data_IF_018831000658
#
_entry.id   IF_018831000658
#
_cell.length_a   1.000
_cell.length_b   1.000
_cell.length_c   1.000
_cell.angle_alpha   90.00
_cell.angle_beta   90.00
_cell.angle_gamma   90.00
#
_symmetry.space_group_name_H-M   'P 1'
#
loop_
_entity.id
_entity.type
_entity.pdbx_description
1 polymer ?
#
# COMPACT_ATOMS: atom_id res chain seq x y z
N UNK A 1 -2.63 12.31 -11.92
CA UNK A 1 -1.32 11.12 -13.20
C UNK A 1 -1.41 9.72 -12.41
N UNK A 2 -1.81 8.62 -13.10
CA UNK A 2 -2.15 7.07 -12.84
C UNK A 2 -0.65 6.69 -12.23
N UNK A 3 -0.55 5.62 -12.04
CA UNK A 3 0.47 4.66 -11.09
C UNK A 3 -0.09 3.46 -11.35
N UNK A 4 0.62 2.49 -12.11
CA UNK A 4 0.77 0.82 -11.38
C UNK A 4 0.51 0.46 -10.16
N UNK A 5 0.14 -0.41 -9.86
CA UNK A 5 0.19 -1.54 -8.27
C UNK A 5 1.61 -1.76 -8.71
N UNK A 6 1.97 -1.73 -8.96
CA UNK A 6 3.53 -1.80 -8.81
C UNK A 6 4.77 -0.73 -8.42
N UNK A 7 4.37 0.09 -9.12
CA UNK A 7 4.66 1.45 -8.71
C UNK A 7 4.87 1.91 -7.86
N UNK A 8 3.60 1.85 -7.07
CA UNK A 8 3.33 2.00 -5.52
C UNK A 8 4.34 0.90 -4.30
N UNK A 9 4.11 -0.49 -4.87
CA UNK A 9 5.39 -1.28 -4.25
C UNK A 9 6.27 -0.94 -4.42
N UNK A 10 7.29 -0.32 -5.56
CA UNK A 10 8.69 0.06 -5.67
C UNK A 10 8.76 1.04 -4.60
N UNK A 11 7.87 1.93 -5.14
CA UNK A 11 7.86 3.22 -3.70
C UNK A 11 7.77 3.24 -2.09
N UNK A 12 7.15 1.86 -2.14
CA UNK A 12 7.13 1.76 -0.41
C UNK A 12 8.76 0.59 -0.25
N UNK A 13 9.36 0.41 -1.25
CA UNK A 13 10.32 -0.36 -0.82
C UNK A 13 11.41 0.24 -0.72
N UNK A 14 11.65 0.93 -1.95
CA UNK A 14 12.44 2.31 -1.76
C UNK A 14 12.61 2.91 -0.33
N UNK A 15 11.31 3.15 0.09
CA UNK A 15 11.55 4.35 1.39
C UNK A 15 11.96 3.44 2.75
N UNK A 16 11.53 1.73 2.89
CA UNK A 16 12.43 0.74 3.93
C UNK A 16 13.28 0.89 3.64
N UNK A 17 14.04 0.75 2.46
CA UNK A 17 15.78 0.75 1.93
C UNK A 17 16.03 1.71 2.60
N UNK A 18 15.93 3.20 2.53
CA UNK A 18 15.93 4.02 3.21
C UNK A 18 15.85 4.35 4.64
N UNK A 19 14.53 3.94 5.30
CA UNK A 19 14.28 4.31 6.75
C UNK A 19 14.75 2.71 7.71
N UNK A 20 15.09 2.07 6.46
CA UNK A 20 15.13 0.51 7.90
C UNK A 20 15.97 -0.27 6.92
N UNK A 21 17.34 0.09 6.84
CA UNK A 21 18.40 -0.73 5.52
C UNK A 21 18.89 -2.12 6.30
N UNK A 22 18.22 -3.00 5.32
CA UNK A 22 19.31 -4.42 5.65
C UNK A 22 20.08 -4.81 4.82
N UNK A 23 20.15 -5.93 4.55
CA UNK A 23 21.46 -6.60 3.57
C UNK A 23 21.40 -6.49 1.98
N UNK A 24 19.66 -6.62 1.93
CA UNK A 24 19.26 -6.71 0.66
C UNK A 24 18.49 -5.88 0.28
N UNK A 25 17.87 -5.32 -0.85
CA UNK A 25 16.51 -4.71 -1.14
C UNK A 25 15.12 -5.20 -0.60
N UNK A 26 14.39 -4.72 -0.27
CA UNK A 26 13.05 -5.17 -0.27
C UNK A 26 12.01 -5.58 -1.06
N UNK A 27 12.34 -5.02 -2.73
CA UNK A 27 12.41 -5.27 -3.84
C UNK A 27 12.66 -6.69 -4.57
N UNK A 28 13.53 -7.76 -3.21
CA UNK A 28 13.81 -8.86 -4.33
C UNK A 28 12.21 -9.60 -3.23
N UNK A 29 11.38 -8.98 -2.29
CA UNK A 29 10.54 -10.21 -2.24
C UNK A 29 9.33 -9.59 -2.86
N UNK A 30 9.19 -9.26 -4.08
CA UNK A 30 8.22 -8.95 -5.00
C UNK A 30 8.28 -10.09 -5.26
N UNK A 31 6.67 -10.93 -5.49
CA UNK A 31 6.57 -11.98 -5.78
C UNK A 31 5.30 -11.73 -6.63
N UNK A 32 5.20 -12.27 -8.72
CA UNK A 32 3.70 -12.43 -9.05
C UNK A 32 2.94 -13.39 -8.55
N UNK A 33 1.66 -13.12 -8.02
CA UNK A 33 0.62 -14.08 -8.11
C UNK A 33 -0.20 -13.99 -9.22
N UNK A 34 -1.04 -15.00 -9.06
CA UNK A 34 -2.15 -15.28 -9.53
C UNK A 34 -2.94 -13.91 -9.92
N UNK A 35 -3.48 -13.25 -10.78
CA UNK A 35 -4.84 -12.25 -11.01
C UNK A 35 -5.90 -12.54 -10.26
N UNK A 36 -6.41 -11.24 -9.64
CA UNK A 36 -8.01 -11.07 -9.05
C UNK A 36 -8.85 -11.38 -10.20
N UNK A 37 -9.51 -12.43 -9.73
CA UNK A 37 -10.95 -12.54 -11.15
C UNK A 37 -11.66 -11.41 -10.60
N UNK A 38 -11.48 -11.46 -12.39
CA UNK A 38 -12.31 -10.09 -12.90
C UNK A 38 -11.71 -8.26 -12.06
N UNK A 39 -10.20 -8.44 -12.04
CA UNK A 39 -9.54 -6.99 -12.14
C UNK A 39 -10.08 -5.82 -12.95
N UNK A 40 -10.56 -5.12 -12.15
CA UNK A 40 -10.61 -3.50 -12.55
C UNK A 40 -9.63 -3.17 -12.88
N UNK A 41 -8.68 -2.70 -13.90
CA UNK A 41 -7.56 -2.31 -14.23
C UNK A 41 -7.13 -0.84 -14.21
N UNK A 42 -8.23 -0.07 -14.24
CA UNK A 42 -8.42 1.17 -13.58
C UNK A 42 -9.35 2.33 -12.80
N UNK A 43 -8.73 2.40 -11.78
CA UNK A 43 -9.71 3.46 -11.39
C UNK A 43 -9.13 5.00 -11.59
N UNK A 44 -10.56 5.96 -12.00
CA UNK A 44 -10.18 6.89 -11.69
C UNK A 44 -11.03 8.61 -11.11
N UNK A 45 -11.16 9.20 -10.32
CA UNK A 45 -12.22 10.34 -9.74
C UNK A 45 -11.72 11.22 -10.38
N UNK A 46 -13.10 12.03 -11.03
CA UNK A 46 -13.03 13.59 -10.63
C UNK A 46 -13.18 13.71 -9.88
N UNK A 47 -12.73 14.92 -9.38
CA UNK A 47 -13.05 15.75 -8.09
C UNK A 47 -13.30 16.96 -8.10
N UNK A 48 -13.99 17.38 -9.23
CA UNK A 48 -13.83 18.57 -9.84
C UNK A 48 -15.06 19.20 -8.83
N UNK A 49 -16.31 18.34 -8.85
CA UNK A 49 -17.38 18.68 -8.14
C UNK A 49 -17.11 19.57 -6.63
N UNK A 50 -16.91 18.26 -5.80
CA UNK A 50 -16.79 18.83 -4.60
C UNK A 50 -15.81 19.85 -4.59
N UNK A 51 -14.79 20.11 -5.39
CA UNK A 51 -13.74 21.03 -5.30
C UNK A 51 -14.36 22.54 -5.66
N UNK A 52 -14.97 22.36 -6.74
CA UNK A 52 -15.95 23.48 -7.06
C UNK A 52 -17.18 24.04 -5.76
N UNK A 53 -17.67 23.02 -5.42
CA UNK A 53 -19.40 23.63 -4.64
C UNK A 53 -18.86 23.41 -3.55
N UNK A 54 -17.73 23.12 -2.39
CA UNK A 54 -16.97 22.97 -1.07
C UNK A 54 -15.72 23.21 -0.74
N UNK A 55 -15.30 23.66 -1.89
CA UNK A 55 -13.67 24.12 -1.78
C UNK A 55 -12.79 23.34 -1.49
N UNK A 56 -13.06 22.16 -1.29
CA UNK A 56 -12.15 21.22 -0.91
C UNK A 56 -10.99 20.05 -2.10
N UNK A 57 -9.81 19.96 -1.53
CA UNK A 57 -8.67 20.16 -1.47
C UNK A 57 -8.11 19.04 -0.81
N UNK A 58 -6.88 17.93 -1.98
CA UNK A 58 -6.07 17.56 -0.99
C UNK A 58 -5.42 18.11 -0.38
N UNK A 59 -4.26 17.93 0.68
CA UNK A 59 -3.27 18.57 1.47
C UNK A 59 -2.17 17.84 1.28
N UNK A 60 -2.54 16.69 1.24
CA UNK A 60 -1.55 15.74 0.71
C UNK A 60 -1.16 15.14 -0.84
N UNK A 61 0.33 14.64 -1.17
CA UNK A 61 0.68 14.63 -2.11
C UNK A 61 0.28 13.26 -2.20
N UNK A 62 0.46 12.12 -3.09
CA UNK A 62 0.84 10.74 -3.27
C UNK A 62 2.24 10.49 -2.33
N UNK A 63 3.26 11.37 -2.56
CA UNK A 63 4.87 10.80 -1.96
C UNK A 63 5.13 11.77 -0.59
N UNK A 64 4.03 12.34 -0.31
CA UNK A 64 4.12 13.33 0.86
C UNK A 64 3.14 11.85 1.75
N UNK A 65 1.88 11.64 1.30
CA UNK A 65 1.42 10.52 2.28
C UNK A 65 1.82 8.90 2.09
N UNK A 66 2.53 8.79 1.18
CA UNK A 66 2.93 7.40 1.53
C UNK A 66 4.55 7.40 2.12
N UNK A 67 5.23 8.39 2.50
CA UNK A 67 6.05 8.05 3.40
C UNK A 67 5.74 8.60 4.69
N UNK A 68 4.98 9.32 4.94
CA UNK A 68 3.79 9.61 6.24
C UNK A 68 3.39 8.21 6.50
N UNK A 69 2.94 7.17 5.85
CA UNK A 69 2.55 6.03 5.73
C UNK A 69 3.14 5.11 6.45
N UNK A 70 4.40 4.58 5.73
CA UNK A 70 5.51 4.40 5.95
C UNK A 70 6.04 4.48 7.50
N UNK A 71 6.24 5.50 8.04
CA UNK A 71 6.68 6.56 8.95
C UNK A 71 5.95 5.36 10.52
N UNK A 72 4.19 5.90 9.96
CA UNK A 72 2.98 5.47 10.90
C UNK A 72 3.66 4.35 11.31
N UNK A 73 3.48 3.28 9.89
CA UNK A 73 3.75 1.55 10.37
C UNK A 73 4.44 1.29 10.96
N UNK A 74 6.27 2.29 10.81
CA UNK A 74 7.19 2.04 12.22
C UNK A 74 6.92 2.11 13.38
N UNK A 75 6.42 3.24 13.54
CA UNK A 75 6.30 4.21 14.68
C UNK A 75 4.92 3.47 15.88
N UNK A 76 4.36 2.39 15.22
CA UNK A 76 3.16 2.04 15.83
C UNK A 76 2.72 0.44 15.87
N UNK A 77 4.03 -0.18 16.23
CA UNK A 77 4.39 -1.81 16.21
C UNK A 77 3.25 -2.70 17.27
N UNK A 78 3.10 -1.22 18.07
CA UNK A 78 1.87 -1.98 19.49
C UNK A 78 0.54 -1.99 18.67
N UNK A 79 -0.09 -1.17 18.21
CA UNK A 79 -1.22 -1.22 16.96
C UNK A 79 -1.26 -2.01 16.06
N UNK A 80 0.03 -2.36 15.40
CA UNK A 80 -0.01 -3.18 14.21
C UNK A 80 -0.04 -4.95 15.00
N UNK A 81 0.67 -4.65 16.26
CA UNK A 81 0.68 -6.32 16.44
C UNK A 81 -0.95 -6.66 16.92
N UNK A 82 -1.55 -5.48 18.01
CA UNK A 82 -3.06 -5.60 18.40
C UNK A 82 -3.94 -6.21 17.42
N UNK A 83 -4.00 -5.93 16.23
CA UNK A 83 -4.76 -5.90 14.91
C UNK A 83 -4.89 -7.05 14.36
N UNK A 84 -3.18 -7.83 14.01
CA UNK A 84 -3.08 -9.15 13.86
C UNK A 84 -3.30 -10.32 14.55
N UNK A 85 -4.66 -10.80 14.93
CA UNK A 85 -5.09 -11.43 15.42
C UNK A 85 -5.20 -12.69 14.51
N UNK A 86 -5.18 -13.74 15.10
CA UNK A 86 -5.29 -15.26 15.00
C UNK A 86 -6.46 -15.20 13.20
N UNK A 87 -7.60 -14.76 13.58
CA UNK A 87 -8.65 -14.32 12.29
C UNK A 87 -7.67 -14.18 11.46
N UNK A 88 -6.71 -13.26 11.03
CA UNK A 88 -5.97 -12.01 9.78
C UNK A 88 -4.74 -12.99 9.50
N UNK A 89 -4.51 -14.24 9.78
CA UNK A 89 -3.63 -15.60 9.76
C UNK A 89 -4.62 -16.42 8.80
N UNK A 90 -5.66 -16.56 9.71
CA UNK A 90 -6.42 -17.69 8.90
C UNK A 90 -6.77 -17.19 7.31
N UNK A 91 -7.11 -16.20 7.43
CA UNK A 91 -7.48 -15.20 5.90
C UNK A 91 -6.22 -14.96 5.05
N UNK A 92 -4.94 -14.70 5.46
CA UNK A 92 -3.66 -14.63 5.11
C UNK A 92 -3.29 -15.98 4.02
N UNK A 93 -3.92 -17.07 5.33
CA UNK A 93 -3.41 -18.72 4.42
C UNK A 93 -4.60 -18.80 3.17
N UNK A 94 -5.65 -18.81 3.45
CA UNK A 94 -7.21 -19.07 2.64
C UNK A 94 -6.73 -17.70 1.16
N UNK A 95 -6.43 -16.87 1.18
CA UNK A 95 -6.13 -15.99 0.13
C UNK A 95 -4.73 -16.29 -0.64
N UNK A 96 -3.76 -15.89 -0.04
CA UNK A 96 -2.38 -16.11 -0.74
C UNK A 96 -1.55 -17.87 -0.65
N UNK A 97 -1.88 -18.79 0.14
CA UNK A 97 -0.92 -19.90 0.89
C UNK A 97 -1.78 -21.02 -0.61
N UNK A 98 -1.04 -21.13 -1.80
CA UNK A 98 -1.47 -22.45 -2.92
C UNK A 98 -2.41 -21.53 -3.76
N UNK A 99 -2.27 -19.98 -3.91
CA UNK A 99 -3.19 -19.18 -4.96
C UNK A 99 -3.40 -19.57 -6.04
N UNK A 100 -4.52 -19.70 -6.74
CA UNK A 100 -4.55 -19.74 -7.77
C UNK A 100 -4.72 -18.52 -9.17
#
# INVERSE_FOLDING_TARGET
MRRKNLDVVFTICDLLDEIVPKATSYREQITYVADRPGHDRRYAIDAGKISRELGWKPLETFESGIRKTVEWYLANTQWVNNVKSGAYQSWIEQNYEGRQ
#
